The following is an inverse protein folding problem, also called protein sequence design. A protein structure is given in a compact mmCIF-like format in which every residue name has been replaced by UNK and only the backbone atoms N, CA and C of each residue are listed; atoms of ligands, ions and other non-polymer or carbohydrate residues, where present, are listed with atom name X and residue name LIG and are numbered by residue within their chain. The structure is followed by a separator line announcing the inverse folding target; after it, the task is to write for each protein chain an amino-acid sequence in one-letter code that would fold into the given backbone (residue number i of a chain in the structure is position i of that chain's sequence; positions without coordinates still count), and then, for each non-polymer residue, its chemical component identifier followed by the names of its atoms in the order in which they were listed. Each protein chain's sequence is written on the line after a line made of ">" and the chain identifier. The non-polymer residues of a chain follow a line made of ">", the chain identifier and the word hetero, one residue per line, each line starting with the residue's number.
data_IF_385405740240
#
_entry.id   IF_385405740240
#
_cell.length_a   1.000
_cell.length_b   1.000
_cell.length_c   1.000
_cell.angle_alpha   90.00
_cell.angle_beta   90.00
_cell.angle_gamma   90.00
#
_symmetry.space_group_name_H-M   'P 1'
#
loop_
_entity.id
_entity.type
_entity.pdbx_description
1 polymer ?
#
# COMPACT_ATOMS: atom_id res chain seq x y z
N UNK A 1 -4.34 -20.04 15.00
CA UNK A 1 -3.33 -18.93 15.33
C UNK A 1 -4.15 -17.92 16.12
N UNK A 2 -3.45 -17.42 17.04
CA UNK A 2 -4.28 -16.20 17.89
C UNK A 2 -4.57 -15.23 16.74
N UNK A 3 -5.78 -14.74 17.32
CA UNK A 3 -6.60 -13.41 16.59
C UNK A 3 -5.13 -12.59 16.36
N UNK A 4 -4.32 -11.94 17.19
CA UNK A 4 -3.12 -11.07 17.20
C UNK A 4 -1.96 -11.50 16.08
N UNK A 5 -2.09 -12.48 15.66
CA UNK A 5 -0.21 -12.80 15.50
C UNK A 5 -1.32 -12.58 13.77
N UNK A 6 -2.87 -13.33 13.58
CA UNK A 6 -3.29 -12.50 11.99
C UNK A 6 -3.18 -11.18 12.01
N UNK A 7 -3.13 -10.66 12.70
CA UNK A 7 -3.80 -9.36 12.43
C UNK A 7 -2.21 -8.35 12.32
N UNK A 8 -1.23 -8.95 13.22
CA UNK A 8 0.38 -8.56 13.16
C UNK A 8 0.75 -8.93 11.46
N UNK A 9 0.37 -10.05 11.31
CA UNK A 9 1.05 -10.90 9.99
C UNK A 9 0.34 -10.03 8.48
N UNK A 10 -0.99 -9.23 8.39
CA UNK A 10 -1.52 -8.86 7.76
C UNK A 10 -0.71 -7.05 8.03
N UNK A 11 -1.19 -6.82 8.97
CA UNK A 11 -0.25 -5.35 9.15
C UNK A 11 0.67 -5.20 8.70
N UNK A 12 1.62 -6.77 8.88
CA UNK A 12 2.97 -6.18 8.29
C UNK A 12 3.49 -6.86 6.62
N UNK A 13 2.28 -7.22 6.11
CA UNK A 13 2.70 -7.11 4.57
C UNK A 13 1.83 -6.12 4.17
N UNK A 14 0.73 -5.40 4.42
CA UNK A 14 0.55 -4.02 4.32
C UNK A 14 1.61 -2.42 4.18
N UNK A 15 2.43 -3.23 5.66
CA UNK A 15 3.57 -2.55 5.38
C UNK A 15 4.76 -2.47 4.32
N UNK A 16 4.88 -3.55 4.17
CA UNK A 16 5.67 -3.99 2.64
C UNK A 16 4.99 -3.51 1.94
N UNK A 17 4.09 -3.76 1.36
CA UNK A 17 3.40 -3.15 0.16
C UNK A 17 3.29 -1.76 0.05
N UNK A 18 3.18 -0.93 0.90
CA UNK A 18 3.64 1.06 1.11
C UNK A 18 5.08 1.10 0.90
N UNK A 19 5.83 0.26 1.62
CA UNK A 19 7.46 0.08 1.13
C UNK A 19 7.79 0.04 -0.48
N UNK A 20 7.55 -1.01 -0.91
CA UNK A 20 7.52 -1.51 -1.97
C UNK A 20 6.96 -0.40 -3.39
N UNK A 21 5.58 0.28 -2.97
CA UNK A 21 5.03 0.71 -3.93
C UNK A 21 5.44 2.34 -3.85
N UNK A 22 6.10 3.14 -2.56
CA UNK A 22 7.01 4.42 -2.31
C UNK A 22 8.12 3.86 -3.46
N UNK A 23 9.08 2.73 -2.98
CA UNK A 23 10.34 2.36 -3.74
C UNK A 23 9.82 2.42 -5.45
N UNK A 24 8.55 2.27 -5.97
CA UNK A 24 8.74 1.79 -7.20
C UNK A 24 8.13 3.07 -7.52
N UNK A 25 7.55 3.94 -7.09
CA UNK A 25 7.64 5.28 -7.71
C UNK A 25 8.58 6.20 -7.44
N UNK A 26 9.17 6.00 -6.52
CA UNK A 26 10.80 6.79 -6.37
C UNK A 26 11.58 6.33 -7.26
N UNK A 27 11.32 4.58 -8.42
CA UNK A 27 12.16 4.48 -9.34
C UNK A 27 11.56 5.13 -10.39
N UNK A 28 9.97 5.17 -10.56
CA UNK A 28 9.55 5.79 -11.69
C UNK A 28 9.75 7.16 -12.16
N UNK A 29 10.24 7.68 -11.10
CA UNK A 29 10.74 9.46 -11.27
C UNK A 29 11.95 9.49 -12.09
N UNK A 30 12.89 8.81 -11.90
CA UNK A 30 14.07 8.85 -13.40
C UNK A 30 13.69 8.08 -14.57
N UNK A 31 12.82 7.23 -14.60
CA UNK A 31 12.47 6.50 -15.94
C UNK A 31 11.73 7.53 -16.67
N UNK A 32 10.56 8.07 -16.05
CA UNK A 32 9.54 8.93 -16.96
C UNK A 32 10.30 10.07 -17.85
N UNK A 33 9.65 10.73 -19.01
CA UNK A 33 10.05 11.64 -19.30
C UNK A 33 8.93 12.74 -19.03
N UNK A 34 7.74 12.53 -18.79
CA UNK A 34 6.46 13.58 -18.98
C UNK A 34 6.56 14.17 -17.60
N UNK A 35 6.20 15.23 -17.25
CA UNK A 35 6.47 16.56 -15.92
C UNK A 35 5.46 16.05 -15.51
N UNK A 36 4.22 15.82 -15.53
CA UNK A 36 3.12 15.88 -14.55
C UNK A 36 3.02 13.86 -14.35
N UNK A 37 3.70 12.91 -15.25
CA UNK A 37 4.02 11.75 -14.49
C UNK A 37 5.37 11.37 -13.69
N UNK A 38 6.00 12.54 -13.41
CA UNK A 38 6.94 12.65 -12.31
C UNK A 38 6.31 13.28 -10.98
N UNK A 39 5.86 14.44 -11.43
CA UNK A 39 5.26 15.03 -10.33
C UNK A 39 4.21 13.96 -9.21
N UNK A 40 3.28 13.86 -10.13
CA UNK A 40 2.26 12.42 -9.66
C UNK A 40 3.01 11.66 -8.70
N UNK A 41 4.02 10.97 -9.26
CA UNK A 41 5.09 9.63 -8.70
C UNK A 41 5.35 10.24 -7.58
N UNK A 42 6.32 11.88 -7.68
CA UNK A 42 6.72 12.12 -6.18
C UNK A 42 5.84 12.23 -5.49
N UNK A 43 4.57 13.09 -5.63
CA UNK A 43 3.06 13.55 -4.23
C UNK A 43 2.98 11.64 -3.71
N UNK A 44 2.98 10.54 -4.66
CA UNK A 44 2.52 9.28 -4.42
C UNK A 44 3.79 8.65 -3.48
N UNK A 45 4.97 8.80 -3.89
CA UNK A 45 6.09 8.43 -3.20
C UNK A 45 5.62 9.08 -1.58
N UNK A 46 5.32 9.66 -1.80
CA UNK A 46 5.42 10.97 -0.20
C UNK A 46 4.56 10.56 0.61
N UNK A 47 3.29 10.52 -0.12
CA UNK A 47 2.44 9.99 0.52
C UNK A 47 2.53 8.39 1.28
N UNK A 48 2.78 7.84 0.38
CA UNK A 48 3.36 6.28 0.96
C UNK A 48 4.17 5.96 2.36
N UNK A 49 5.39 6.94 2.15
CA UNK A 49 5.87 7.05 3.22
C UNK A 49 5.62 7.51 4.03
N UNK A 50 4.57 8.33 4.19
CA UNK A 50 3.45 9.03 5.39
C UNK A 50 2.97 7.37 5.90
N UNK A 51 2.38 6.69 4.90
CA UNK A 51 1.48 5.66 5.24
C UNK A 51 2.25 4.80 6.04
N UNK A 52 3.50 4.09 5.65
CA UNK A 52 4.75 3.35 6.04
C UNK A 52 5.21 3.74 7.68
N UNK A 53 5.37 5.26 7.94
CA UNK A 53 5.30 5.79 8.98
C UNK A 53 4.46 5.48 10.12
N UNK A 54 3.19 5.77 9.47
CA UNK A 54 2.10 5.47 10.44
C UNK A 54 1.84 3.85 11.16
N UNK A 55 2.09 3.19 9.69
CA UNK A 55 1.73 1.74 10.26
C UNK A 55 2.69 1.09 10.78
N UNK A 56 3.74 1.49 10.94
CA UNK A 56 5.38 1.35 11.44
C UNK A 56 5.08 1.40 13.06
N UNK A 57 4.41 2.12 13.04
CA UNK A 57 3.61 3.10 14.53
C UNK A 57 3.26 1.82 15.07
N UNK A 58 1.98 1.80 14.66
CA UNK A 58 0.72 0.99 15.12
C UNK A 58 1.19 -0.76 15.31
N UNK A 59 2.24 -0.92 14.14
CA UNK A 59 3.01 -2.69 14.19
C UNK A 59 3.99 -2.53 15.25
N UNK A 60 4.72 -1.84 15.52
CA UNK A 60 5.56 -1.74 17.12
C UNK A 60 4.57 -1.77 18.15
N UNK A 61 3.12 -0.90 18.34
CA UNK A 61 2.47 -0.87 19.41
C UNK A 61 2.07 -2.47 19.82
N UNK A 62 1.37 -3.25 18.59
CA UNK A 62 0.71 -4.72 18.41
C UNK A 62 2.11 -5.66 18.80
N UNK A 63 3.18 -5.84 18.38
CA UNK A 63 4.56 -6.33 18.86
C UNK A 63 4.56 -6.38 20.15
N UNK A 64 4.44 -5.54 20.86
CA UNK A 64 4.52 -4.99 22.38
C UNK A 64 3.57 -6.15 23.30
N UNK A 65 2.39 -6.13 22.27
CA UNK A 65 0.95 -7.13 23.25
C UNK A 65 1.10 -8.43 22.87
N UNK A 66 1.81 -9.11 21.93
CA UNK A 66 2.53 -10.06 21.49
C UNK A 66 2.86 -10.85 22.23
N UNK A 67 2.53 -11.86 22.24
CA UNK A 67 3.41 -13.36 23.04
C UNK A 67 5.01 -13.46 22.45
N UNK A 68 4.77 -14.13 21.07
CA UNK A 68 5.99 -14.57 19.80
C UNK A 68 5.87 -13.59 18.97
N UNK A 69 7.02 -12.51 18.68
CA UNK A 69 7.27 -11.59 17.34
C UNK A 69 7.93 -12.51 16.16
N UNK A 70 8.46 -13.53 16.56
CA UNK A 70 9.89 -14.48 15.65
C UNK A 70 9.12 -14.72 14.65
N UNK A 71 7.71 -15.15 14.33
CA UNK A 71 6.99 -15.73 13.04
C UNK A 71 6.89 -15.09 12.11
N UNK A 72 6.98 -13.87 11.96
CA UNK A 72 6.96 -12.72 11.47
C UNK A 72 7.84 -12.61 10.61
N UNK A 73 8.82 -12.74 10.64
CA UNK A 73 10.50 -12.33 9.87
C UNK A 73 10.48 -12.90 8.81
N UNK A 74 10.55 -14.24 8.68
CA UNK A 74 10.87 -15.69 7.99
C UNK A 74 9.79 -15.18 5.98
N UNK A 75 8.59 -14.69 6.56
CA UNK A 75 7.73 -14.44 5.34
C UNK A 75 8.16 -13.31 4.38
N UNK A 76 8.58 -12.12 5.29
CA UNK A 76 8.78 -11.06 4.37
C UNK A 76 9.71 -10.98 2.86
N UNK A 77 10.70 -11.65 3.43
CA UNK A 77 11.61 -11.80 1.73
C UNK A 77 10.39 -12.33 0.63
N UNK A 78 10.22 -12.94 0.74
CA UNK A 78 9.10 -13.78 -0.55
C UNK A 78 7.83 -12.63 -0.94
N UNK A 79 7.13 -11.96 0.11
CA UNK A 79 6.34 -10.98 -0.33
C UNK A 79 6.44 -9.86 -0.70
N UNK A 80 7.96 -9.50 0.07
CA UNK A 80 8.44 -8.17 -0.75
C UNK A 80 8.60 -8.71 -2.00
N UNK A 81 9.09 -9.82 -2.25
CA UNK A 81 9.67 -10.05 -3.95
C UNK A 81 8.63 -10.24 -4.82
N UNK A 82 7.33 -10.67 -3.94
CA UNK A 82 5.74 -10.71 -5.17
C UNK A 82 5.48 -9.51 -5.38
N UNK A 83 5.52 -8.51 -4.49
CA UNK A 83 4.91 -6.98 -4.51
C UNK A 83 5.76 -6.34 -5.18
N UNK A 84 7.26 -6.61 -5.12
CA UNK A 84 8.07 -5.67 -6.17
C UNK A 84 8.27 -6.37 -7.68
N UNK A 85 7.59 -7.70 -7.66
CA UNK A 85 7.48 -7.94 -9.30
C UNK A 85 6.06 -7.44 -10.01
N UNK A 86 4.95 -7.58 -9.10
CA UNK A 86 3.77 -6.45 -9.10
C UNK A 86 3.81 -5.07 -9.37
N UNK A 87 4.55 -4.55 -8.54
CA UNK A 87 4.37 -3.18 -8.55
C UNK A 87 5.11 -2.11 -9.72
N UNK A 88 5.99 -3.02 -10.15
CA UNK A 88 7.19 -2.99 -11.37
C UNK A 88 6.47 -1.79 -12.37
N UNK A 89 7.02 -0.56 -12.60
CA UNK A 89 6.26 0.28 -13.29
C UNK A 89 7.70 0.84 -14.66
N UNK A 90 7.13 -0.03 -15.86
CA UNK A 90 8.66 -0.38 -16.79
C UNK A 90 7.86 0.53 -18.30
N UNK A 91 6.84 0.90 -18.06
CA UNK A 91 6.23 1.71 -19.48
C UNK A 91 5.83 2.44 -19.60
N UNK A 92 6.46 3.68 -19.89
CA UNK A 92 5.48 5.25 -19.44
C UNK A 92 4.07 5.26 -19.96
N UNK A 93 3.91 5.15 -21.54
CA UNK A 93 2.47 4.53 -22.07
C UNK A 93 1.39 3.57 -21.20
N UNK A 94 2.48 2.74 -20.42
CA UNK A 94 1.14 1.78 -19.58
C UNK A 94 1.22 2.45 -18.14
N UNK A 95 1.47 3.64 -18.27
CA UNK A 95 1.97 4.36 -16.45
C UNK A 95 0.59 4.48 -15.52
N UNK A 96 0.06 5.37 -16.22
CA UNK A 96 -1.62 5.74 -15.64
C UNK A 96 -2.41 3.95 -15.21
N UNK A 97 -2.71 3.30 -16.57
CA UNK A 97 -2.91 1.79 -16.43
C UNK A 97 -2.10 0.96 -14.73
N UNK A 98 -0.96 1.33 -15.07
CA UNK A 98 -0.04 0.30 -13.77
C UNK A 98 -0.83 1.30 -12.38
N UNK A 99 -0.32 2.65 -12.37
CA UNK A 99 -1.23 3.23 -11.05
C UNK A 99 -2.66 2.70 -10.89
N UNK A 100 -3.46 2.50 -11.76
CA UNK A 100 -4.99 2.22 -11.00
C UNK A 100 -4.59 0.86 -10.96
N UNK A 101 -3.76 -0.13 -11.16
CA UNK A 101 -3.66 -1.61 -10.92
C UNK A 101 -3.05 -1.76 -9.16
N UNK A 102 -2.17 -0.50 -9.17
CA UNK A 102 -1.42 -0.81 -7.63
C UNK A 102 -2.35 0.27 -6.78
N UNK A 103 -3.26 0.83 -7.12
CA UNK A 103 -4.46 1.34 -5.87
C UNK A 103 -5.51 0.36 -5.69
N UNK A 104 -5.67 -0.17 -6.78
CA UNK A 104 -6.74 -1.34 -6.74
C UNK A 104 -6.22 -2.47 -5.51
N UNK A 105 -5.18 -3.01 -5.91
CA UNK A 105 -4.23 -3.80 -5.14
C UNK A 105 -4.39 -2.95 -3.83
N UNK A 106 -3.92 -2.14 -3.72
CA UNK A 106 -3.66 -0.69 -2.19
C UNK A 106 -5.02 -1.22 -1.50
N UNK A 107 -5.92 -0.91 -1.94
CA UNK A 107 -7.66 -0.65 -1.49
C UNK A 107 -7.91 -2.39 -1.13
N UNK A 108 -7.77 -3.29 -2.07
CA UNK A 108 -7.98 -4.65 -1.74
C UNK A 108 -7.45 -5.55 -0.50
N UNK A 109 -6.25 -4.84 -0.28
CA UNK A 109 -5.29 -5.35 0.54
C UNK A 109 -5.57 -4.82 1.95
N UNK A 110 -6.31 -3.29 1.81
CA UNK A 110 -6.48 -2.58 3.33
C UNK A 110 -7.70 -3.31 3.93
N UNK A 111 -8.86 -3.54 2.64
CA UNK A 111 -10.07 -4.22 2.69
C UNK A 111 -10.09 -5.51 3.79
N UNK A 112 -8.95 -6.43 3.16
CA UNK A 112 -8.71 -7.83 3.63
C UNK A 112 -8.03 -7.71 4.52
N UNK A 113 -7.70 -6.37 5.55
CA UNK A 113 -7.13 -6.31 7.02
C UNK A 113 -8.28 -6.09 7.61
N UNK A 114 -8.93 -4.87 7.76
CA UNK A 114 -10.28 -4.73 7.66
C UNK A 114 -11.45 -5.41 8.11
N UNK A 115 -11.35 -6.27 7.71
CA UNK A 115 -12.28 -7.59 8.05
C UNK A 115 -11.75 -8.32 9.01
N UNK A 116 -10.60 -7.86 9.32
CA UNK A 116 -10.25 -9.03 10.92
C UNK A 116 -11.39 -8.30 12.30
N UNK A 117 -11.51 -9.25 13.21
CA UNK A 117 -12.46 -8.69 14.50
C UNK A 117 -11.42 -8.28 15.36
N UNK A 118 -12.00 -7.34 15.94
CA UNK A 118 -11.14 -7.26 17.53
C UNK A 118 -9.67 -6.42 17.32
N UNK A 119 -9.64 -5.58 16.22
CA UNK A 119 -8.51 -4.81 16.01
C UNK A 119 -8.53 -3.47 16.62
N UNK A 120 -7.37 -2.67 17.35
CA UNK A 120 -7.51 -2.05 18.02
C UNK A 120 -7.87 -0.48 17.60
N UNK A 121 -8.86 0.11 18.22
CA UNK A 121 -9.66 1.34 17.47
C UNK A 121 -8.64 2.29 16.32
N UNK A 122 -7.43 2.85 17.24
CA UNK A 122 -6.26 3.57 16.31
C UNK A 122 -6.03 2.89 15.13
N UNK A 123 -5.99 1.37 14.97
CA UNK A 123 -5.16 1.10 13.67
C UNK A 123 -6.39 1.17 13.25
N UNK A 124 -7.77 0.39 13.13
CA UNK A 124 -8.71 0.73 12.24
C UNK A 124 -8.85 2.36 11.91
N UNK A 125 -9.02 3.10 12.33
CA UNK A 125 -9.11 4.47 12.21
C UNK A 125 -7.85 4.87 11.43
N UNK A 126 -6.85 4.43 11.14
CA UNK A 126 -5.77 4.15 10.58
C UNK A 126 -5.78 3.89 9.29
N UNK A 127 -6.20 2.46 9.37
CA UNK A 127 -6.74 1.67 8.00
C UNK A 127 -7.62 2.62 7.03
N UNK A 128 -8.60 2.96 7.83
CA UNK A 128 -10.30 3.33 6.57
C UNK A 128 -9.73 4.64 6.07
N UNK A 129 -8.83 5.76 6.80
CA UNK A 129 -8.01 6.40 6.47
C UNK A 129 -7.51 6.99 5.05
N UNK A 130 -6.40 5.34 5.43
CA UNK A 130 -5.31 5.18 4.23
C UNK A 130 -6.43 4.70 2.92
N UNK A 131 -7.15 3.92 3.28
CA UNK A 131 -7.80 3.24 2.51
C UNK A 131 -8.67 4.09 1.55
N UNK A 132 -9.68 5.02 2.47
CA UNK A 132 -10.91 5.83 1.75
C UNK A 132 -9.81 6.91 0.97
N UNK A 133 -8.80 7.32 1.64
CA UNK A 133 -8.09 8.66 0.58
C UNK A 133 -7.64 7.54 -0.54
N UNK A 134 -6.86 6.39 -1.00
CA UNK A 134 -6.81 5.86 -2.11
C UNK A 134 -7.78 5.34 -2.91
N UNK A 135 -9.00 4.80 -2.62
CA UNK A 135 -10.28 4.58 -2.82
C UNK A 135 -11.03 5.65 -3.59
N UNK A 136 -10.89 7.31 -3.05
CA UNK A 136 -11.34 8.58 -3.33
C UNK A 136 -10.51 8.94 -4.76
N UNK A 137 -9.05 8.29 -4.86
CA UNK A 137 -8.31 8.44 -6.12
C UNK A 137 -8.69 7.61 -7.10
N UNK A 138 -8.95 6.37 -6.92
CA UNK A 138 -9.14 5.38 -7.77
C UNK A 138 -10.93 5.85 -8.34
N UNK A 139 -11.47 6.00 -7.83
CA UNK A 139 -13.09 6.65 -8.22
C UNK A 139 -13.16 8.00 -9.13
N UNK A 140 -11.69 8.84 -9.25
CA UNK A 140 -11.59 10.01 -9.83
C UNK A 140 -10.82 9.52 -10.86
N UNK A 141 -9.88 8.53 -11.64
CA UNK A 141 -9.37 7.34 -11.67
C UNK A 141 -10.12 6.98 -13.25
N UNK A 142 -11.30 6.16 -12.11
CA UNK A 142 -12.73 5.89 -12.96
C UNK A 142 -12.76 6.45 -13.77
N UNK A 143 -13.35 7.64 -13.44
CA UNK A 143 -14.20 8.89 -13.63
C UNK A 143 -13.90 9.40 -15.06
N UNK A 144 -11.98 9.75 -14.73
CA UNK A 144 -11.57 10.52 -16.33
C UNK A 144 -11.56 9.51 -17.32
N UNK A 145 -11.18 8.05 -16.97
CA UNK A 145 -11.30 6.65 -17.91
C UNK A 145 -12.74 6.66 -18.83
N UNK A 146 -13.73 6.95 -17.84
CA UNK A 146 -14.92 7.01 -18.67
C UNK A 146 -15.27 8.16 -19.46
N UNK A 147 -14.57 9.59 -19.42
CA UNK A 147 -14.63 10.44 -20.33
C UNK A 147 -14.04 10.03 -21.99
N UNK A 148 -12.94 9.56 -22.10
CA UNK A 148 -12.10 8.98 -22.70
C UNK A 148 -12.83 7.82 -23.90
N UNK A 149 -13.40 7.65 -23.47
CA UNK A 149 -14.48 6.03 -24.49
C UNK A 149 -16.04 6.91 -24.69
N UNK A 150 -16.06 8.09 -24.57
CA UNK A 150 -17.19 8.96 -24.87
C UNK A 150 -16.83 9.78 -26.25
#
# INVERSE_FOLDING_TARGET
>A
MKRIDNILEKLNDLLILNEEIENAYTKAINMLTDSFYKQFSNERSLERSGYVKSLKNELHKLEKKAENPVALKRRDHVVRLNFRNFLKIEDENKFLRKVYDIELLSVQKYDELLTQMNMPLSLCKLLLKHRDNIQARLFEMERDNEVIIR
#
